data_IF_550331124276
#
_entry.id   IF_550331124276
#
_cell.length_a   1.000
_cell.length_b   1.000
_cell.length_c   1.000
_cell.angle_alpha   90.00
_cell.angle_beta   90.00
_cell.angle_gamma   90.00
#
_symmetry.space_group_name_H-M   'P 1'
#
loop_
_entity.id
_entity.type
_entity.pdbx_description
1 polymer ?
#
# COMPACT_ATOMS: atom_id res chain seq x y z
N UNK A 1 8.25 3.24 -22.36
CA UNK A 1 7.33 2.66 -23.15
C UNK A 1 7.33 3.06 -24.68
N UNK A 2 8.79 3.67 -25.33
CA UNK A 2 8.76 4.03 -26.44
C UNK A 2 8.96 3.13 -28.02
N UNK A 3 9.28 2.15 -27.34
CA UNK A 3 10.01 0.99 -28.31
C UNK A 3 8.59 0.03 -29.35
N UNK A 4 7.49 -0.64 -28.26
CA UNK A 4 6.64 -1.22 -28.58
C UNK A 4 5.53 -0.92 -28.66
N UNK A 5 4.45 0.26 -28.47
CA UNK A 5 3.56 0.30 -28.32
C UNK A 5 2.33 -0.22 -28.65
N UNK A 6 2.18 -0.67 -29.24
CA UNK A 6 1.02 -2.21 -30.28
C UNK A 6 0.50 -3.21 -28.99
N UNK A 7 1.86 -3.70 -28.58
CA UNK A 7 2.29 -4.53 -27.78
C UNK A 7 1.78 -3.95 -26.34
N UNK A 8 2.29 -3.31 -25.50
CA UNK A 8 1.89 -2.56 -24.46
C UNK A 8 0.92 -2.09 -24.03
N UNK A 9 0.13 -1.49 -25.14
CA UNK A 9 -1.59 -1.64 -24.85
C UNK A 9 -1.99 -2.69 -25.03
N UNK A 10 -2.09 -3.86 -25.61
CA UNK A 10 -2.18 -4.79 -25.00
C UNK A 10 -1.90 -5.66 -23.63
N UNK A 11 -1.30 -5.64 -23.25
CA UNK A 11 -0.53 -5.77 -21.72
C UNK A 11 -1.00 -5.15 -20.58
N UNK A 12 -1.27 -3.74 -21.22
CA UNK A 12 -1.60 -2.62 -20.22
C UNK A 12 -3.53 -3.04 -19.64
N UNK A 13 -4.18 -3.58 -20.63
CA UNK A 13 -5.50 -4.47 -19.83
C UNK A 13 -5.13 -5.36 -19.02
N UNK A 14 -4.84 -6.08 -19.17
CA UNK A 14 -4.58 -7.12 -18.44
C UNK A 14 -3.56 -6.91 -17.14
N UNK A 15 -2.75 -6.30 -17.46
CA UNK A 15 -1.90 -5.98 -15.92
C UNK A 15 -2.39 -5.70 -14.93
N UNK A 16 -3.67 -5.04 -14.47
CA UNK A 16 -4.37 -5.08 -13.07
C UNK A 16 -4.43 -6.01 -12.71
N UNK A 17 -4.83 -7.28 -13.75
CA UNK A 17 -5.57 -8.30 -13.17
C UNK A 17 -4.35 -9.09 -12.93
N UNK A 18 -3.34 -9.12 -13.47
CA UNK A 18 -1.73 -9.74 -13.35
C UNK A 18 -1.37 -9.55 -11.99
N UNK A 19 -1.23 -8.08 -12.01
CA UNK A 19 -1.14 -7.12 -11.08
C UNK A 19 -1.74 -7.91 -9.25
N UNK A 20 -3.13 -7.99 -9.25
CA UNK A 20 -3.72 -8.60 -8.01
C UNK A 20 -3.61 -9.30 -7.65
N UNK A 21 -3.23 -10.64 -8.94
CA UNK A 21 -2.80 -12.02 -8.56
C UNK A 21 -1.76 -12.37 -7.86
N UNK A 22 -0.84 -12.13 -8.83
CA UNK A 22 0.91 -11.72 -7.64
C UNK A 22 0.43 -10.88 -6.67
N UNK A 23 0.15 -9.49 -6.57
CA UNK A 23 0.29 -9.28 -4.84
C UNK A 23 -1.05 -9.98 -4.21
N UNK A 24 -1.76 -11.05 -4.53
CA UNK A 24 -2.68 -11.78 -3.47
C UNK A 24 -2.05 -13.19 -3.21
N UNK A 25 -0.88 -13.61 -3.94
CA UNK A 25 0.53 -14.68 -3.93
C UNK A 25 1.13 -14.16 -2.88
N UNK A 26 1.96 -12.93 -3.15
CA UNK A 26 2.96 -12.08 -2.14
C UNK A 26 2.12 -11.99 -0.92
N UNK A 27 1.21 -11.58 -0.64
CA UNK A 27 0.73 -11.50 0.78
C UNK A 27 0.57 -12.96 1.43
N UNK A 28 0.00 -14.15 0.43
CA UNK A 28 -0.42 -15.21 1.23
C UNK A 28 0.89 -15.77 1.67
N UNK A 29 2.15 -15.48 1.43
CA UNK A 29 3.07 -16.48 1.73
C UNK A 29 3.63 -16.24 3.13
N UNK A 30 3.91 -14.70 3.66
CA UNK A 30 4.65 -14.23 4.77
C UNK A 30 3.31 -14.60 5.47
N UNK A 31 1.97 -14.53 5.17
CA UNK A 31 1.13 -14.67 6.18
C UNK A 31 0.79 -16.14 7.04
N UNK A 32 1.29 -16.70 5.57
CA UNK A 32 1.44 -18.54 5.79
C UNK A 32 2.03 -18.33 6.95
N UNK A 33 3.60 -18.34 6.54
CA UNK A 33 4.64 -18.73 7.61
C UNK A 33 4.55 -18.02 9.10
N UNK A 34 3.84 -17.10 9.04
CA UNK A 34 3.74 -16.45 10.59
C UNK A 34 1.81 -17.04 10.94
N UNK A 35 1.27 -18.22 10.47
CA UNK A 35 0.39 -18.09 10.87
C UNK A 35 -0.37 -18.76 12.29
N UNK A 36 0.87 -19.55 12.85
CA UNK A 36 0.18 -19.68 14.39
C UNK A 36 0.51 -18.46 16.04
N UNK A 37 1.30 -17.54 14.92
CA UNK A 37 1.33 -16.17 15.90
C UNK A 37 -0.09 -15.74 15.86
N UNK A 38 -0.69 -16.07 13.97
CA UNK A 38 -1.74 -14.72 13.78
C UNK A 38 -2.93 -15.35 14.37
N UNK A 39 -2.72 -16.87 14.93
CA UNK A 39 -3.65 -17.61 15.95
C UNK A 39 -3.92 -17.11 17.74
N UNK A 40 -2.65 -16.95 17.72
CA UNK A 40 -2.85 -16.52 19.34
C UNK A 40 -2.55 -14.95 19.41
N UNK A 41 -2.44 -14.61 18.74
CA UNK A 41 -1.73 -12.60 18.76
C UNK A 41 -2.57 -11.81 17.87
N UNK A 42 -3.03 -12.18 16.88
CA UNK A 42 -3.34 -11.88 15.39
C UNK A 42 -4.33 -10.73 15.92
N UNK A 43 -5.24 -10.03 16.77
CA UNK A 43 -6.02 -8.93 16.91
C UNK A 43 -5.09 -8.10 17.26
N UNK A 44 -4.02 -8.32 18.06
CA UNK A 44 -3.38 -6.99 18.58
C UNK A 44 -2.49 -6.43 17.71
N UNK A 45 -1.70 -7.59 16.70
CA UNK A 45 -0.86 -7.42 15.93
C UNK A 45 -1.78 -6.67 14.29
N UNK A 46 -2.79 -7.12 14.18
CA UNK A 46 -3.98 -6.32 13.17
C UNK A 46 -4.31 -5.03 13.57
N UNK A 47 -4.52 -4.90 14.79
CA UNK A 47 -5.03 -3.78 15.37
C UNK A 47 -3.94 -2.41 15.48
N UNK A 48 -2.62 -2.94 15.99
CA UNK A 48 -1.35 -2.50 15.60
C UNK A 48 -1.00 -2.18 14.15
N UNK A 49 -1.15 -3.15 13.23
CA UNK A 49 -0.66 -2.54 12.13
C UNK A 49 -1.38 -1.76 11.39
N UNK A 50 -3.37 -1.58 11.52
CA UNK A 50 -4.09 -0.93 11.03
C UNK A 50 -3.94 0.43 11.55
N UNK A 51 -3.52 0.71 12.70
CA UNK A 51 -3.39 2.14 13.25
C UNK A 51 -2.23 2.55 12.57
N UNK A 52 -1.50 2.08 12.81
CA UNK A 52 0.46 2.59 12.02
C UNK A 52 -0.35 2.78 10.53
N UNK A 53 -0.40 1.76 9.63
CA UNK A 53 -0.85 2.39 8.36
C UNK A 53 -2.35 3.46 8.13
N UNK A 54 -2.88 3.50 8.97
CA UNK A 54 -4.19 4.39 9.30
C UNK A 54 -3.48 5.81 9.15
N UNK A 55 -2.85 6.47 10.63
CA UNK A 55 -1.69 6.82 10.63
C UNK A 55 -0.88 7.58 9.52
N UNK A 56 -0.58 6.93 8.74
CA UNK A 56 0.26 6.94 7.72
C UNK A 56 -0.09 7.54 6.93
N UNK A 57 -1.35 7.21 6.11
CA UNK A 57 -2.48 7.39 5.27
C UNK A 57 -2.94 9.10 5.93
N UNK A 58 -3.57 9.14 6.52
CA UNK A 58 -3.63 10.26 7.35
C UNK A 58 -2.71 11.35 7.16
N UNK A 59 -1.13 11.13 8.06
CA UNK A 59 -0.58 11.97 7.84
C UNK A 59 0.08 12.50 6.79
N UNK A 60 0.14 11.61 5.66
CA UNK A 60 0.84 11.72 4.51
C UNK A 60 -0.29 12.40 3.66
N UNK A 61 -1.58 12.75 3.55
CA UNK A 61 -2.50 13.64 3.66
C UNK A 61 -2.61 14.79 4.00
N UNK A 62 -2.73 15.10 5.73
CA UNK A 62 -2.59 16.13 6.49
C UNK A 62 -1.31 17.14 5.88
N UNK A 63 -0.29 16.31 6.07
CA UNK A 63 0.80 17.27 5.62
C UNK A 63 1.40 17.70 4.26
N UNK A 64 0.34 16.75 3.14
CA UNK A 64 0.81 16.90 1.77
C UNK A 64 -0.41 18.47 1.71
N UNK A 65 -1.72 18.28 2.07
CA UNK A 65 -2.22 19.61 1.84
C UNK A 65 -2.28 21.09 2.28
N UNK A 66 -0.85 20.86 3.37
CA UNK A 66 -0.13 22.48 3.38
C UNK A 66 0.14 22.89 2.45
N UNK A 67 1.30 22.30 1.30
CA UNK A 67 2.06 23.15 0.26
C UNK A 67 1.22 22.79 -0.93
N UNK A 68 0.49 21.73 -1.04
CA UNK A 68 0.09 21.08 -2.29
C UNK A 68 -1.56 20.57 -2.86
N UNK A 69 -2.12 20.63 -3.79
CA UNK A 69 -3.58 20.62 -4.29
C UNK A 69 -3.67 19.35 -3.78
N UNK A 70 -5.31 19.10 -3.70
CA UNK A 70 -6.08 17.85 -3.55
C UNK A 70 -5.67 16.70 -4.07
N UNK A 71 -5.88 16.15 -5.68
CA UNK A 71 -5.00 15.83 -5.79
C UNK A 71 -3.56 14.96 -5.94
N UNK A 72 -3.00 15.67 -5.45
CA UNK A 72 -1.54 15.32 -5.09
C UNK A 72 -1.27 14.93 -3.58
N UNK A 73 -2.09 15.50 -3.01
CA UNK A 73 -2.33 15.25 -1.47
C UNK A 73 -2.88 13.83 -1.12
N UNK A 74 -3.89 13.87 -2.30
CA UNK A 74 -4.78 11.80 -2.17
C UNK A 74 -3.31 10.97 -2.69
N UNK A 75 -2.22 11.67 -3.19
CA UNK A 75 -1.29 10.33 -4.12
C UNK A 75 -0.20 10.42 -3.25
N UNK A 76 -0.11 11.65 -2.38
CA UNK A 76 1.21 11.69 -1.16
C UNK A 76 0.84 10.49 -0.08
N UNK A 77 -0.64 10.66 0.68
CA UNK A 77 -1.43 9.72 1.13
C UNK A 77 -0.91 8.53 1.05
N UNK A 78 -1.29 8.01 -0.06
CA UNK A 78 -1.30 6.41 -0.82
C UNK A 78 0.05 6.40 -0.70
N UNK A 79 0.90 6.95 -1.24
CA UNK A 79 2.27 6.30 -0.73
C UNK A 79 2.77 6.56 0.38
N UNK A 80 2.48 7.23 1.11
CA UNK A 80 3.05 7.09 2.45
C UNK A 80 2.35 5.60 3.43
N UNK A 81 1.51 5.53 2.84
CA UNK A 81 0.87 4.29 3.64
C UNK A 81 1.08 3.12 2.76
N UNK A 82 1.43 3.33 1.58
CA UNK A 82 1.82 1.68 1.10
C UNK A 82 2.95 1.11 0.54
N UNK A 83 3.76 1.00 1.29
CA UNK A 83 5.32 0.99 1.73
C UNK A 83 5.46 -0.22 1.44
N UNK A 84 6.65 -0.50 1.00
CA UNK A 84 6.95 -1.64 0.50
C UNK A 84 6.87 -2.64 1.76
N UNK A 85 5.82 -3.71 1.90
CA UNK A 85 5.83 -4.94 3.09
C UNK A 85 6.87 -5.55 3.05
N UNK A 86 7.39 -6.35 1.65
CA UNK A 86 8.43 -7.26 1.19
C UNK A 86 9.33 -7.45 1.58
N UNK A 87 9.87 -5.83 1.09
CA UNK A 87 11.10 -5.52 1.52
C UNK A 87 11.20 -5.94 3.11
N UNK A 88 10.28 -5.28 3.66
CA UNK A 88 10.55 -5.27 5.29
C UNK A 88 10.75 -6.62 5.58
N UNK A 89 10.18 -7.74 5.03
CA UNK A 89 9.90 -9.16 5.55
C UNK A 89 11.11 -9.84 4.99
N UNK A 90 11.84 -9.53 3.94
CA UNK A 90 13.09 -10.57 3.45
C UNK A 90 14.24 -9.45 4.01
N UNK A 91 13.78 -8.19 4.89
CA UNK A 91 14.99 -8.16 5.82
C UNK A 91 15.31 -8.54 6.60
N UNK A 92 13.64 -8.39 7.73
CA UNK A 92 13.44 -9.04 8.95
C UNK A 92 14.16 -10.39 8.86
N UNK A 93 13.95 -11.36 7.89
CA UNK A 93 13.99 -12.83 7.80
C UNK A 93 15.79 -13.41 7.15
N UNK A 94 16.34 -12.05 6.69
CA UNK A 94 17.72 -12.35 6.53
C UNK A 94 18.87 -11.91 7.12
N UNK A 95 18.33 -10.98 8.32
CA UNK A 95 18.83 -9.93 9.09
C UNK A 95 18.91 -10.02 10.75
N UNK A 96 17.93 -10.66 10.58
CA UNK A 96 17.38 -11.26 12.50
C UNK A 96 17.14 -12.67 12.40
N UNK A 97 17.76 -13.66 13.60
CA UNK A 97 17.30 -14.79 13.89
C UNK A 97 15.95 -15.12 14.42
N UNK A 98 15.69 -13.88 14.69
CA UNK A 98 14.18 -14.44 15.44
C UNK A 98 13.08 -14.01 14.29
N UNK A 99 12.30 -15.41 13.70
CA UNK A 99 11.43 -15.03 13.01
C UNK A 99 10.51 -14.31 13.22
N UNK A 100 10.13 -14.45 14.96
CA UNK A 100 8.84 -13.19 15.02
C UNK A 100 9.17 -11.58 14.37
N UNK A 101 10.25 -11.38 14.08
CA UNK A 101 10.87 -9.59 13.61
C UNK A 101 10.02 -9.87 12.31
N UNK A 102 9.38 -11.12 11.39
CA UNK A 102 8.73 -10.42 10.35
C UNK A 102 7.22 -10.53 10.49
N UNK A 103 6.70 -10.92 11.56
CA UNK A 103 5.51 -11.06 11.47
C UNK A 103 4.63 -9.58 11.18
N UNK A 104 5.44 -8.50 11.83
CA UNK A 104 4.75 -6.97 11.47
C UNK A 104 4.95 -6.88 10.16
N UNK A 105 5.87 -7.20 9.28
CA UNK A 105 5.74 -6.93 7.72
C UNK A 105 4.63 -7.82 6.94
N UNK A 106 4.87 -8.76 7.46
CA UNK A 106 3.60 -10.20 7.22
C UNK A 106 2.12 -9.23 7.65
N UNK A 107 2.16 -8.96 8.44
CA UNK A 107 0.23 -8.11 8.61
C UNK A 107 0.05 -7.02 8.18
N UNK A 108 1.23 -6.07 7.80
CA UNK A 108 1.50 -5.61 7.22
C UNK A 108 0.63 -4.60 5.54
N UNK A 109 1.53 -5.69 5.35
CA UNK A 109 0.70 -5.97 3.26
C UNK A 109 -0.67 -6.26 3.51
N UNK A 110 -1.41 -6.73 4.76
CA UNK A 110 -2.76 -7.01 4.73
C UNK A 110 -3.51 -5.58 4.96
N UNK A 111 -2.80 -4.96 6.10
CA UNK A 111 -3.12 -3.47 6.43
C UNK A 111 -3.11 -2.14 5.66
N UNK A 112 -2.09 -2.43 4.78
CA UNK A 112 -1.90 -1.28 3.42
C UNK A 112 -2.72 -1.58 2.40
N UNK A 113 -2.88 -3.23 1.95
CA UNK A 113 -3.83 -2.98 0.64
C UNK A 113 -5.46 -2.83 1.39
N UNK A 114 -5.76 -3.46 2.38
CA UNK A 114 -7.06 -3.01 2.62
C UNK A 114 -7.44 -1.18 2.56
N UNK A 115 -6.41 -0.91 3.50
CA UNK A 115 -6.21 1.10 3.94
C UNK A 115 -6.40 1.42 2.82
N UNK A 116 -5.26 1.19 1.89
CA UNK A 116 -5.34 1.79 0.19
C UNK A 116 -6.50 2.10 -0.57
N UNK A 117 -7.21 -0.03 -0.77
CA UNK A 117 -7.98 -0.12 -1.42
C UNK A 117 -9.72 0.71 -1.09
N UNK A 118 -9.74 0.95 0.22
CA UNK A 118 -10.94 1.47 0.97
C UNK A 118 -10.74 2.93 0.22
N UNK A 119 -9.67 3.93 0.73
CA UNK A 119 -9.16 5.07 0.41
C UNK A 119 -9.15 5.42 -0.76
N UNK A 120 -8.73 4.35 -2.17
CA UNK A 120 -8.83 4.84 -3.09
C UNK A 120 -10.52 4.88 -4.13
N UNK A 121 -11.34 3.87 -3.37
CA UNK A 121 -12.86 3.56 -3.94
C UNK A 121 -13.18 5.14 -3.00
N UNK A 122 -13.03 4.80 -2.06
CA UNK A 122 -13.75 6.66 -1.32
C UNK A 122 -13.17 7.90 -1.84
N UNK A 123 -12.06 7.84 -2.70
CA UNK A 123 -11.67 9.23 -3.53
C UNK A 123 -12.13 8.94 -4.95
N UNK A 124 -12.72 7.83 -5.78
CA UNK A 124 -12.67 7.42 -6.95
C UNK A 124 -14.83 8.41 -6.71
N UNK A 125 -15.19 8.41 -5.75
CA UNK A 125 -16.35 8.70 -5.88
C UNK A 125 -16.57 10.31 -5.32
N UNK A 126 -15.46 10.79 -4.97
CA UNK A 126 -15.18 12.08 -4.20
C UNK A 126 -14.56 13.35 -6.01
N UNK A 127 -15.19 14.11 -6.31
CA UNK A 127 -15.06 14.45 -7.09
C UNK A 127 -13.28 15.70 -6.92
N UNK A 128 -12.42 16.16 -7.72
CA UNK A 128 -11.24 16.89 -7.29
C UNK A 128 -11.73 18.21 -7.18
N UNK A 129 -11.69 18.81 -6.80
CA UNK A 129 -12.16 20.78 -6.91
C UNK A 129 -11.59 20.88 -8.51
N UNK A 130 -12.84 22.08 -8.58
CA UNK A 130 -12.53 22.70 -10.19
C UNK A 130 -11.26 23.41 -9.90
N UNK A 131 -11.12 24.10 -8.81
CA UNK A 131 -9.60 25.16 -8.78
C UNK A 131 -8.71 24.53 -7.64
N UNK A 132 -8.35 23.24 -7.88
CA UNK A 132 -7.56 21.87 -7.14
C UNK A 132 -5.75 22.98 -7.80
N UNK A 133 -4.78 22.79 -7.26
CA UNK A 133 -3.65 23.43 -7.35
C UNK A 133 -2.94 22.62 -8.31
N UNK A 134 -2.56 23.28 -9.19
CA UNK A 134 -1.62 22.16 -10.50
C UNK A 134 -0.27 22.81 -10.10
N UNK A 135 0.12 21.76 -9.26
CA UNK A 135 1.29 21.17 -8.42
C UNK A 135 2.57 21.32 -9.33
N UNK A 136 2.44 21.29 -10.39
CA UNK A 136 3.57 21.06 -11.47
C UNK A 136 3.58 21.93 -12.53
N UNK A 137 3.25 22.42 -12.74
CA UNK A 137 3.14 23.73 -13.53
C UNK A 137 4.61 24.79 -13.55
N UNK A 138 5.19 24.64 -14.37
CA UNK A 138 6.69 25.47 -14.50
C UNK A 138 6.02 27.04 -15.26
#
# INVERSE_FOLDING_TARGET
MSFFPKFTSKIITVAPLIGVILTTLLCASPIGQVAEVLKSQGAQLLLAGAFLHAAAFFLGYLVSKISFGESTSRTISIECGMQSSALGFLLAQKHFTNPLVAVPSAVSVVCMALGGSALAVYWRNQPIPVDDNDDFKE
#
